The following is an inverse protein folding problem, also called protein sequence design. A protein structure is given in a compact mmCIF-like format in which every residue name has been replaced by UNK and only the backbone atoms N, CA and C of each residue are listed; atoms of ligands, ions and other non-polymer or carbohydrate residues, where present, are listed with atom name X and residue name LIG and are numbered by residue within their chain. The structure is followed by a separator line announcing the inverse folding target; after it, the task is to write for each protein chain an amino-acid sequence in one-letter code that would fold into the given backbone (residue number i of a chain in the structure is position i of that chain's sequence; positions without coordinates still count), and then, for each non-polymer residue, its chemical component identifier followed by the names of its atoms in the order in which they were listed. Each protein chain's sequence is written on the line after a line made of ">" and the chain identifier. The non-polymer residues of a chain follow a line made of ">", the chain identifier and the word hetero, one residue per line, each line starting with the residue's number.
data_IF_929633047109
#
_entry.id   IF_929633047109
#
_cell.length_a   1.000
_cell.length_b   1.000
_cell.length_c   1.000
_cell.angle_alpha   90.00
_cell.angle_beta   90.00
_cell.angle_gamma   90.00
#
_symmetry.space_group_name_H-M   'P 1'
#
loop_
_entity.id
_entity.type
_entity.pdbx_description
1 polymer ?
#
# COMPACT_ATOMS: atom_id res chain seq x y z
N UNK A 1 -20.64 14.48 -1.20
CA UNK A 1 -20.45 12.92 -0.44
C UNK A 1 -18.94 13.10 0.55
N UNK A 2 -19.36 13.98 1.74
CA UNK A 2 -18.49 13.56 2.76
C UNK A 2 -18.26 12.05 3.12
N UNK A 3 -17.64 11.65 3.77
CA UNK A 3 -17.52 10.45 5.10
C UNK A 3 -19.27 9.77 5.67
N UNK A 4 -19.85 10.54 6.40
CA UNK A 4 -21.16 10.01 6.64
C UNK A 4 -21.77 9.97 5.61
N UNK A 5 -22.15 10.99 4.69
CA UNK A 5 -22.49 10.27 3.37
C UNK A 5 -22.62 9.38 2.86
N UNK A 6 -21.25 9.28 2.67
CA UNK A 6 -20.57 7.83 1.81
C UNK A 6 -20.73 6.69 2.91
N UNK A 7 -20.68 6.49 4.36
CA UNK A 7 -21.54 5.05 5.04
C UNK A 7 -22.74 5.23 4.50
N UNK A 8 -23.57 6.13 4.74
CA UNK A 8 -25.27 6.01 4.68
C UNK A 8 -25.47 5.43 3.17
N UNK A 9 -24.70 5.95 2.46
CA UNK A 9 -25.05 5.60 1.08
C UNK A 9 -24.93 3.82 0.88
N UNK A 10 -23.45 4.00 1.51
CA UNK A 10 -22.85 2.39 1.17
C UNK A 10 -24.15 1.45 2.37
N UNK A 11 -24.45 1.83 3.36
CA UNK A 11 -25.58 0.90 3.73
C UNK A 11 -27.13 1.06 2.97
N UNK A 12 -27.42 2.03 2.35
CA UNK A 12 -28.40 2.15 1.60
C UNK A 12 -28.38 0.94 0.58
N UNK A 13 -27.33 1.57 0.23
CA UNK A 13 -27.09 -0.14 -0.96
C UNK A 13 -26.39 -1.54 -0.66
N UNK A 14 -25.91 -1.75 0.58
CA UNK A 14 -25.75 -2.59 1.20
C UNK A 14 -27.10 -3.55 1.49
N UNK A 15 -28.45 -3.15 1.61
CA UNK A 15 -29.72 -3.07 1.57
C UNK A 15 -30.27 -3.64 0.65
N UNK A 16 -29.72 -2.99 -0.59
CA UNK A 16 -29.95 -3.41 -2.21
C UNK A 16 -29.72 -4.59 -2.13
N UNK A 17 -28.48 -4.34 -2.22
CA UNK A 17 -27.52 -5.85 -2.65
C UNK A 17 -28.13 -7.51 -2.06
N UNK A 18 -28.16 -6.80 -0.69
CA UNK A 18 -28.68 -7.91 -0.08
C UNK A 18 -29.95 -8.87 -0.22
N UNK A 19 -30.90 -7.68 -1.02
CA UNK A 19 -32.07 -8.14 -1.29
C UNK A 19 -32.16 -9.21 -2.70
N UNK A 20 -31.37 -8.25 -3.63
CA UNK A 20 -30.94 -8.87 -4.72
C UNK A 20 -29.98 -10.34 -4.87
N UNK A 21 -29.48 -10.92 -3.22
CA UNK A 21 -28.69 -11.43 -3.25
C UNK A 21 -28.85 -12.52 -1.40
N UNK A 22 -30.06 -12.97 -1.63
CA UNK A 22 -30.49 -13.49 -0.19
C UNK A 22 -29.81 -14.38 0.15
N UNK A 23 -28.84 -15.50 -0.59
CA UNK A 23 -28.46 -16.50 -0.15
C UNK A 23 -27.01 -16.11 0.33
N UNK A 24 -26.31 -15.20 0.38
CA UNK A 24 -25.12 -14.78 0.11
C UNK A 24 -25.15 -13.68 1.61
N UNK A 25 -24.43 -14.07 2.35
CA UNK A 25 -24.43 -13.40 3.62
C UNK A 25 -23.65 -11.91 3.53
N UNK A 26 -23.83 -11.25 2.63
CA UNK A 26 -22.87 -10.11 2.44
C UNK A 26 -23.18 -8.89 3.45
N UNK A 27 -22.23 -8.19 3.98
CA UNK A 27 -21.81 -7.35 5.21
C UNK A 27 -21.31 -6.05 4.26
N UNK A 28 -21.80 -5.53 4.98
CA UNK A 28 -21.14 -3.73 4.00
C UNK A 28 -19.97 -3.28 4.09
N UNK A 29 -18.88 -4.13 4.77
CA UNK A 29 -17.34 -4.49 4.66
C UNK A 29 -17.22 -5.05 2.99
N UNK A 30 -17.90 -6.19 2.66
CA UNK A 30 -18.05 -6.90 1.83
C UNK A 30 -18.38 -5.91 0.18
N UNK A 31 -19.10 -4.88 0.43
CA UNK A 31 -19.81 -3.86 -0.40
C UNK A 31 -18.45 -2.62 -0.69
N UNK A 32 -17.59 -2.15 0.50
CA UNK A 32 -16.82 -1.47 0.81
C UNK A 32 -15.29 -2.28 -0.08
N UNK A 33 -15.03 -3.13 0.04
CA UNK A 33 -14.05 -4.35 -0.58
C UNK A 33 -14.16 -3.95 -2.36
N UNK A 34 -15.34 -4.52 -2.65
CA UNK A 34 -15.68 -4.60 -4.29
C UNK A 34 -15.49 -3.48 -4.85
N UNK A 35 -15.85 -2.23 -4.24
CA UNK A 35 -15.75 -0.54 -4.55
C UNK A 35 -14.23 -0.78 -4.66
N UNK A 36 -13.23 -0.68 -3.50
CA UNK A 36 -11.97 -0.70 -3.97
C UNK A 36 -11.30 -1.10 -4.82
N UNK A 37 -11.78 -2.76 -5.13
CA UNK A 37 -11.32 -4.04 -6.26
C UNK A 37 -11.46 -3.17 -7.51
N UNK A 38 -12.86 -2.22 -7.08
CA UNK A 38 -13.15 -1.94 -8.78
C UNK A 38 -12.13 -0.40 -8.89
N UNK A 39 -11.86 0.10 -8.19
CA UNK A 39 -11.48 1.43 -8.35
C UNK A 39 -9.70 1.39 -7.91
N UNK A 40 -9.00 -0.16 -7.95
CA UNK A 40 -8.03 -0.13 -7.62
C UNK A 40 -7.17 0.86 -8.09
N UNK A 41 -7.27 1.60 -9.57
CA UNK A 41 -6.19 1.92 -10.29
C UNK A 41 -6.34 3.07 -10.62
N UNK A 42 -7.83 3.99 -9.62
CA UNK A 42 -7.80 5.15 -8.95
C UNK A 42 -7.00 5.96 -7.47
N UNK A 43 -6.80 4.69 -6.97
CA UNK A 43 -5.94 4.56 -5.45
C UNK A 43 -4.79 4.40 -5.41
N UNK A 44 -3.96 5.14 -5.06
CA UNK A 44 -2.42 5.26 -5.47
C UNK A 44 -2.23 3.89 -4.24
N UNK A 45 -3.00 3.78 -3.10
CA UNK A 45 -3.00 2.84 -1.93
C UNK A 45 -4.13 2.02 -1.80
N UNK A 46 -3.24 0.33 -1.12
CA UNK A 46 -4.89 -0.19 -1.48
C UNK A 46 -5.80 -0.38 0.26
N UNK A 47 -5.88 1.12 0.35
CA UNK A 47 -6.22 0.96 1.88
C UNK A 47 -7.39 1.63 1.66
N UNK A 48 -8.61 1.58 2.38
CA UNK A 48 -9.89 1.86 2.84
C UNK A 48 -9.74 3.29 3.14
N UNK A 49 -8.98 3.86 3.73
CA UNK A 49 -9.09 5.35 4.31
C UNK A 49 -8.85 6.20 2.80
N UNK A 50 -8.29 5.75 1.38
CA UNK A 50 -8.13 6.31 0.35
C UNK A 50 -9.69 6.97 -0.02
N UNK A 51 -10.57 6.51 0.52
CA UNK A 51 -11.83 7.09 -0.01
C UNK A 51 -12.02 8.41 0.67
N UNK A 52 -11.61 8.43 1.86
CA UNK A 52 -11.28 10.41 2.70
C UNK A 52 -10.70 11.06 1.47
N UNK A 53 -9.99 10.92 0.96
CA UNK A 53 -9.49 11.87 0.32
C UNK A 53 -9.30 11.85 -1.14
N UNK A 54 -10.00 10.75 -2.03
CA UNK A 54 -10.79 10.81 -2.85
C UNK A 54 -11.88 10.16 -3.39
N UNK A 55 -13.18 10.64 -2.98
CA UNK A 55 -14.30 10.64 -3.21
C UNK A 55 -14.82 9.89 -4.52
N UNK A 56 -15.50 8.63 -4.49
CA UNK A 56 -16.85 8.28 -5.15
C UNK A 56 -17.65 8.72 -5.18
N UNK A 57 -18.24 9.19 -6.83
CA UNK A 57 -19.77 9.70 -6.54
C UNK A 57 -20.99 8.64 -6.61
N UNK A 58 -22.13 9.06 -6.53
CA UNK A 58 -23.10 7.92 -6.13
C UNK A 58 -23.19 7.19 -7.21
N UNK A 59 -23.13 8.17 -8.81
CA UNK A 59 -23.14 7.50 -9.94
C UNK A 59 -22.41 6.17 -9.97
N UNK A 60 -21.15 6.50 -9.72
CA UNK A 60 -19.94 5.59 -9.31
C UNK A 60 -20.05 3.72 -8.99
N UNK A 61 -20.97 4.23 -7.40
CA UNK A 61 -21.27 3.30 -6.92
C UNK A 61 -22.26 2.49 -7.31
N UNK A 62 -23.06 3.36 -7.83
CA UNK A 62 -24.15 2.18 -8.74
C UNK A 62 -23.91 1.67 -9.70
N UNK A 63 -23.06 1.95 -10.32
CA UNK A 63 -22.85 1.53 -11.34
C UNK A 63 -21.97 0.41 -10.67
N UNK A 64 -20.99 0.01 -9.97
CA UNK A 64 -20.45 -1.22 -9.57
C UNK A 64 -21.60 -2.63 -9.09
N UNK A 65 -22.41 -1.43 -8.07
CA UNK A 65 -23.66 -2.20 -7.46
C UNK A 65 -24.17 -2.59 -8.24
N UNK A 66 -24.79 -2.37 -9.87
CA UNK A 66 -25.66 -2.83 -10.53
C UNK A 66 -24.62 -4.29 -11.73
N UNK A 67 -23.86 -4.00 -11.65
CA UNK A 67 -22.64 -4.65 -13.12
C UNK A 67 -21.84 -5.80 -11.94
N UNK A 68 -21.79 -5.38 -11.26
CA UNK A 68 -20.95 -6.63 -10.06
C UNK A 68 -21.80 -7.87 -9.79
N UNK A 69 -21.15 -8.59 -9.85
CA UNK A 69 -21.38 -10.32 -9.54
C UNK A 69 -20.93 -10.86 -8.14
N UNK A 70 -21.70 -10.15 -7.55
CA UNK A 70 -21.38 -10.31 -5.71
C UNK A 70 -21.42 -11.78 -5.79
N UNK A 71 -21.53 -13.31 -6.60
CA UNK A 71 -21.30 -14.48 -6.11
C UNK A 71 -19.67 -14.75 -6.17
N UNK A 72 -19.42 -14.17 -6.78
CA UNK A 72 -17.70 -14.06 -6.91
C UNK A 72 -16.71 -13.77 -5.89
N UNK A 73 -17.51 -12.95 -4.39
CA UNK A 73 -16.95 -13.09 -3.67
C UNK A 73 -16.88 -13.79 -2.15
N UNK A 74 -17.26 -14.84 -2.64
CA UNK A 74 -17.45 -16.41 -2.09
C UNK A 74 -16.47 -17.14 -2.59
N UNK A 75 -16.21 -16.99 -4.18
CA UNK A 75 -15.40 -17.94 -4.55
C UNK A 75 -13.79 -18.04 -4.26
N UNK A 76 -13.71 -19.15 -3.39
CA UNK A 76 -12.43 -19.35 -2.85
C UNK A 76 -11.80 -19.74 -4.10
N UNK A 77 -10.63 -18.91 -5.11
CA UNK A 77 -9.56 -19.33 -6.47
C UNK A 77 -8.14 -19.48 -5.13
N UNK A 78 -8.71 -21.02 -5.39
CA UNK A 78 -6.86 -21.63 -4.71
C UNK A 78 -6.42 -21.52 -6.09
N UNK A 79 -4.98 -20.38 -6.23
CA UNK A 79 -4.18 -20.52 -7.15
C UNK A 79 -3.14 -21.92 -6.74
N UNK A 80 -2.90 -23.04 -7.45
CA UNK A 80 -1.87 -23.35 -7.61
C UNK A 80 -0.82 -22.81 -8.16
N UNK A 81 -0.41 -21.66 -7.31
CA UNK A 81 1.03 -20.98 -7.63
C UNK A 81 2.01 -21.98 -7.17
N UNK A 82 2.90 -22.51 -8.08
CA UNK A 82 4.29 -23.23 -7.36
C UNK A 82 5.39 -21.88 -7.52
N UNK A 83 5.45 -21.28 -6.21
CA UNK A 83 6.79 -20.62 -5.97
C UNK A 83 7.90 -21.28 -6.51
N UNK A 84 8.80 -20.77 -7.66
CA UNK A 84 9.91 -21.79 -7.88
C UNK A 84 10.97 -21.42 -6.97
N UNK A 85 11.38 -22.73 -6.18
CA UNK A 85 12.20 -22.63 -5.79
C UNK A 85 13.44 -21.57 -5.64
N UNK A 86 13.98 -21.41 -6.81
CA UNK A 86 14.69 -20.47 -7.59
C UNK A 86 14.32 -19.32 -6.99
N UNK A 87 13.26 -18.52 -6.51
CA UNK A 87 13.28 -17.50 -5.87
C UNK A 87 13.76 -17.11 -4.66
N UNK A 88 15.05 -17.42 -4.42
CA UNK A 88 16.05 -16.55 -3.41
C UNK A 88 15.73 -14.97 -3.42
N UNK A 89 15.36 -14.51 -4.94
CA UNK A 89 15.22 -13.30 -4.83
C UNK A 89 13.81 -12.74 -3.90
N UNK A 90 13.53 -13.03 -3.54
CA UNK A 90 11.72 -12.84 -2.36
C UNK A 90 12.44 -11.94 -1.80
N UNK A 91 13.80 -11.89 -0.83
CA UNK A 91 14.19 -11.05 -0.49
C UNK A 91 14.68 -9.28 -0.66
N UNK A 92 13.78 -8.84 -1.10
CA UNK A 92 13.97 -7.72 -2.14
C UNK A 92 13.75 -6.28 -0.84
N UNK A 93 14.23 -6.62 0.37
CA UNK A 93 13.81 -5.95 1.51
C UNK A 93 14.59 -6.19 2.88
N UNK A 94 15.49 -5.24 3.21
CA UNK A 94 15.95 -5.33 4.45
C UNK A 94 15.50 -4.62 5.51
N UNK A 95 15.11 -4.99 6.74
CA UNK A 95 14.50 -4.41 8.01
C UNK A 95 15.24 -3.57 9.03
N UNK A 96 15.99 -2.70 9.02
CA UNK A 96 16.83 -1.88 10.17
C UNK A 96 16.06 -1.55 11.38
N UNK A 97 16.68 -1.71 12.37
CA UNK A 97 15.92 -1.08 14.06
C UNK A 97 16.85 0.12 14.55
N UNK A 98 16.67 1.06 14.44
CA UNK A 98 17.76 2.28 14.82
C UNK A 98 17.02 3.14 15.91
N UNK A 99 17.64 3.35 16.96
CA UNK A 99 17.11 4.34 18.13
C UNK A 99 15.38 4.43 18.12
N UNK A 100 15.06 3.08 17.79
CA UNK A 100 13.65 3.13 18.03
C UNK A 100 12.91 3.09 16.57
N UNK A 101 13.30 3.52 15.46
CA UNK A 101 12.85 3.55 14.37
C UNK A 101 13.03 2.54 13.47
N UNK A 102 12.48 2.02 12.57
CA UNK A 102 12.00 1.44 11.51
C UNK A 102 11.99 1.45 10.10
N UNK A 103 13.09 1.14 9.67
CA UNK A 103 13.81 1.84 8.13
C UNK A 103 13.46 0.01 6.76
N UNK A 104 12.89 -0.27 6.25
CA UNK A 104 12.55 -0.83 5.26
C UNK A 104 13.51 -0.58 3.80
N UNK A 105 14.71 -1.12 3.67
CA UNK A 105 15.41 -1.09 2.55
C UNK A 105 14.95 -1.92 1.46
N UNK A 106 14.80 -1.26 0.48
CA UNK A 106 14.42 -2.12 -0.86
C UNK A 106 15.88 -2.12 -1.96
N UNK A 107 16.04 -3.24 -2.11
CA UNK A 107 17.45 -3.57 -2.75
C UNK A 107 17.21 -3.40 -4.29
N UNK A 108 16.13 -4.00 -4.47
CA UNK A 108 15.73 -3.51 -6.17
C UNK A 108 14.35 -3.15 -6.29
N UNK A 109 14.01 -1.72 -6.17
CA UNK A 109 13.37 -0.97 -5.88
C UNK A 109 12.66 -1.15 -7.82
N UNK A 110 11.70 -0.96 -8.49
CA UNK A 110 11.39 -0.79 -9.44
C UNK A 110 11.21 1.36 -9.34
N UNK A 111 11.20 1.34 -8.49
CA UNK A 111 11.00 2.90 -7.92
C UNK A 111 12.44 3.72 -7.76
N UNK A 112 13.43 3.78 -8.72
CA UNK A 112 14.33 4.19 -8.19
C UNK A 112 14.72 5.28 -7.57
N UNK A 113 13.79 6.24 -7.57
CA UNK A 113 13.62 7.48 -6.36
C UNK A 113 13.11 7.14 -4.81
N UNK A 114 14.51 8.23 -4.02
CA UNK A 114 15.55 9.25 -4.33
C UNK A 114 16.86 8.66 -4.57
N UNK A 115 16.64 7.36 -4.38
CA UNK A 115 17.86 6.07 -4.73
C UNK A 115 18.00 5.26 -5.08
N UNK A 116 18.22 4.00 -5.43
CA UNK A 116 18.51 2.62 -5.79
C UNK A 116 19.82 2.10 -5.09
N UNK A 117 19.72 1.18 -3.77
CA UNK A 117 18.20 1.24 -3.07
C UNK A 117 18.34 2.45 -2.33
N UNK A 118 17.16 2.78 -1.73
CA UNK A 118 16.78 3.86 -1.10
C UNK A 118 15.85 3.24 0.26
N UNK A 119 15.78 3.72 1.34
CA UNK A 119 15.25 3.32 3.04
C UNK A 119 13.72 3.92 2.74
N UNK A 120 12.76 3.30 3.59
CA UNK A 120 11.27 3.71 3.58
C UNK A 120 11.56 3.94 5.77
N UNK A 121 11.08 5.16 5.94
CA UNK A 121 11.09 5.06 7.79
C UNK A 121 9.48 4.87 7.94
N UNK A 122 9.49 3.42 8.23
CA UNK A 122 8.11 2.67 8.62
C UNK A 122 7.20 4.23 9.28
N UNK A 123 7.23 4.83 10.23
CA UNK A 123 6.56 5.35 10.94
C UNK A 123 6.01 6.68 10.52
N UNK A 124 6.84 7.40 9.55
CA UNK A 124 6.88 8.74 9.18
C UNK A 124 6.25 8.60 7.83
N UNK A 125 6.53 7.19 7.29
CA UNK A 125 6.38 7.23 5.54
C UNK A 125 6.95 8.06 4.64
N UNK A 126 8.21 8.46 5.09
CA UNK A 126 9.58 9.17 4.48
C UNK A 126 10.11 8.16 3.50
N UNK A 127 10.78 8.68 2.43
CA UNK A 127 11.78 7.95 1.71
C UNK A 127 12.79 8.52 1.93
N UNK A 128 14.24 7.97 2.00
CA UNK A 128 15.18 8.09 2.71
C UNK A 128 16.54 7.99 1.43
N UNK A 129 17.09 8.87 1.02
CA UNK A 129 18.00 8.76 0.37
C UNK A 129 19.01 8.11 0.75
N UNK A 130 19.97 6.76 0.40
CA UNK A 130 20.98 6.32 0.81
C UNK A 130 22.04 6.80 0.50
N UNK A 131 22.08 7.89 -0.54
CA UNK A 131 23.20 8.18 -1.00
C UNK A 131 23.82 9.47 -0.03
N UNK A 132 22.52 10.38 0.48
CA UNK A 132 23.17 11.72 0.89
C UNK A 132 21.95 11.33 2.75
N UNK A 133 20.97 11.19 2.62
CA UNK A 133 20.79 11.08 3.80
C UNK A 133 19.14 12.29 3.83
N UNK A 134 19.02 12.18 2.70
CA UNK A 134 17.52 13.31 2.54
C UNK A 134 16.38 12.52 3.03
N UNK A 135 15.65 12.81 3.15
CA UNK A 135 13.90 12.65 3.87
C UNK A 135 13.25 13.22 2.79
N UNK A 136 11.95 12.24 1.96
CA UNK A 136 11.10 12.61 1.06
C UNK A 136 10.29 11.98 1.00
N UNK A 137 9.03 13.03 1.00
CA UNK A 137 7.52 12.71 0.98
C UNK A 137 6.90 12.82 -0.31
N UNK A 138 6.74 11.67 -1.44
CA UNK A 138 6.40 11.48 -2.45
C UNK A 138 7.99 12.13 -2.87
N UNK A 139 7.97 13.64 -3.54
CA UNK A 139 9.26 14.17 -3.90
C UNK A 139 9.66 15.85 -3.24
N UNK A 140 9.16 15.76 -2.11
CA UNK A 140 9.61 16.89 -1.91
C UNK A 140 10.35 16.75 -0.38
N UNK A 141 11.38 17.19 0.26
CA UNK A 141 12.21 17.26 0.81
C UNK A 141 11.62 17.69 1.79
N UNK A 142 12.00 16.99 3.17
CA UNK A 142 10.95 17.26 4.38
C UNK A 142 12.13 17.65 5.19
N UNK A 143 13.30 16.85 5.53
CA UNK A 143 14.63 17.05 6.23
C UNK A 143 15.36 16.30 6.11
N UNK A 144 16.54 16.35 6.83
CA UNK A 144 17.60 15.47 6.56
C UNK A 144 17.58 14.59 7.57
N UNK A 145 18.95 13.51 7.67
CA UNK A 145 19.05 12.35 8.89
C UNK A 145 19.96 13.09 9.63
N UNK A 146 20.63 12.93 10.65
CA UNK A 146 21.56 13.69 11.29
C UNK A 146 22.87 12.35 10.90
N UNK A 147 23.96 13.46 10.51
CA UNK A 147 25.33 12.63 9.79
C UNK A 147 25.72 10.97 11.14
N UNK A 148 25.18 10.81 12.07
CA UNK A 148 25.05 9.90 12.95
C UNK A 148 24.11 8.55 12.34
N UNK A 149 23.23 9.73 12.60
CA UNK A 149 22.09 8.49 12.25
C UNK A 149 22.06 7.86 11.26
N UNK A 150 22.32 8.78 9.96
CA UNK A 150 22.92 8.01 8.30
C UNK A 150 23.81 7.13 8.45
N UNK A 151 24.83 7.69 8.81
CA UNK A 151 25.81 6.52 8.96
C UNK A 151 25.75 4.98 9.73
N UNK A 152 25.11 5.35 10.66
CA UNK A 152 24.48 3.88 11.33
C UNK A 152 23.76 3.04 9.98
N UNK A 153 22.73 3.86 9.59
CA UNK A 153 21.51 3.53 8.84
C UNK A 153 22.28 2.25 7.55
N UNK A 154 23.64 3.12 6.99
CA UNK A 154 24.52 3.20 5.74
C UNK A 154 25.71 1.57 6.26
N UNK A 155 25.90 1.54 7.61
CA UNK A 155 26.72 0.30 8.21
C UNK A 155 25.93 -0.62 8.50
N UNK A 156 24.67 -0.64 8.95
CA UNK A 156 23.72 -1.78 9.70
C UNK A 156 23.42 -2.57 7.76
N UNK A 157 23.17 -1.66 6.60
CA UNK A 157 22.78 -2.27 5.34
C UNK A 157 24.00 -2.85 4.80
N UNK A 158 25.05 -2.06 4.99
CA UNK A 158 26.05 -2.89 4.65
C UNK A 158 26.86 -4.08 5.23
N UNK A 159 26.27 -4.05 6.17
CA UNK A 159 26.56 -5.45 7.05
C UNK A 159 25.50 -6.51 6.65
N UNK A 160 24.58 -6.05 6.17
CA UNK A 160 23.42 -7.22 5.59
C UNK A 160 23.49 -7.38 4.17
N UNK A 161 24.62 -6.73 3.89
CA UNK A 161 24.83 -7.07 2.21
C UNK A 161 23.97 -6.49 1.55
N UNK A 162 23.89 -5.76 1.16
CA UNK A 162 22.81 -4.62 0.67
C UNK A 162 24.21 -3.45 0.26
N UNK A 163 24.01 -3.70 -1.21
CA UNK A 163 24.94 -2.58 -2.13
C UNK A 163 24.15 -1.24 -2.38
N UNK A 164 24.83 -0.64 -1.08
CA UNK A 164 24.27 1.05 -1.37
C UNK A 164 25.24 1.81 -2.19
N UNK A 165 24.36 2.97 -2.63
CA UNK A 165 24.86 4.24 -3.52
C UNK A 165 25.84 4.43 -3.01
N UNK A 166 26.64 5.05 -3.99
CA UNK A 166 27.71 6.09 -4.17
C UNK A 166 27.08 7.43 -3.24
N UNK A 167 27.95 8.08 -2.31
CA UNK A 167 27.66 9.10 -1.51
C UNK A 167 27.27 10.42 -2.71
N UNK A 168 26.55 11.44 -2.22
CA UNK A 168 26.84 12.36 -3.45
C UNK A 168 27.11 14.05 -1.78
#
# INVERSE_FOLDING_TARGET
>A
MDFEEFMDYIIFKNISVRNKYPNLNIQESDLITVLMASFLDKFESRLSLEFYDNFISEEEIDSVVENYDFNQIRNEVTFNFIIPEEIEELETKVKIKNNGKIFIIHKNDADPFPSNPHAHWLDSNLKIDLSNGKCYHIRKHIKTLSTKEFKEIREKADALGVELPKLT
#
